data_IF_203947218385
#
_entry.id   IF_203947218385
#
_cell.length_a   1.000
_cell.length_b   1.000
_cell.length_c   1.000
_cell.angle_alpha   90.00
_cell.angle_beta   90.00
_cell.angle_gamma   90.00
#
_symmetry.space_group_name_H-M   'P 1'
#
loop_
_entity.id
_entity.type
_entity.pdbx_description
1 polymer ?
#
# COMPACT_ATOMS: atom_id res chain seq x y z
N UNK A 1 32.64 2.96 50.70
CA UNK A 1 32.30 4.01 49.41
C UNK A 1 30.75 3.87 49.29
N UNK A 2 30.07 4.88 48.64
CA UNK A 2 28.25 4.42 48.58
C UNK A 2 28.37 3.61 47.05
N UNK A 3 28.09 2.60 46.73
CA UNK A 3 27.74 1.35 45.62
C UNK A 3 26.72 1.74 45.44
N UNK A 4 25.98 2.58 45.93
CA UNK A 4 24.27 2.98 45.47
C UNK A 4 24.66 4.25 43.91
N UNK A 5 26.03 5.05 44.22
CA UNK A 5 26.19 6.13 42.99
C UNK A 5 27.17 5.56 42.28
N UNK A 6 27.86 4.42 42.42
CA UNK A 6 28.54 4.15 41.21
C UNK A 6 27.48 3.46 40.68
N UNK A 7 26.69 2.57 40.75
CA UNK A 7 25.71 1.65 39.97
C UNK A 7 24.89 2.54 39.34
N UNK A 8 23.95 3.57 39.50
CA UNK A 8 23.77 4.76 38.69
C UNK A 8 24.40 5.36 37.43
N UNK A 9 25.93 5.71 37.97
CA UNK A 9 26.37 6.09 37.01
C UNK A 9 26.98 5.17 36.20
N UNK A 10 26.92 3.81 36.41
CA UNK A 10 27.17 2.96 35.03
C UNK A 10 25.56 2.52 34.35
N UNK A 11 24.76 2.52 35.00
CA UNK A 11 23.47 2.75 34.15
C UNK A 11 23.20 3.59 33.17
N UNK A 12 23.45 5.12 33.65
CA UNK A 12 23.75 6.02 32.93
C UNK A 12 25.25 6.19 31.87
N UNK A 13 26.05 5.65 32.07
CA UNK A 13 26.85 5.40 31.09
C UNK A 13 26.80 4.70 30.14
N UNK A 14 25.74 3.33 30.59
CA UNK A 14 25.33 2.26 29.62
C UNK A 14 24.02 2.62 28.52
N UNK A 15 23.25 4.05 29.15
CA UNK A 15 21.81 4.42 28.09
C UNK A 15 22.82 5.36 27.44
N UNK A 16 23.77 5.77 28.01
CA UNK A 16 23.96 7.20 26.73
C UNK A 16 24.99 7.09 26.22
N UNK A 17 25.97 5.41 26.01
CA UNK A 17 26.85 5.26 24.86
C UNK A 17 26.56 3.84 24.21
N UNK A 18 25.05 3.63 24.37
CA UNK A 18 23.86 2.69 24.06
C UNK A 18 24.35 2.66 22.45
N UNK A 19 24.42 1.31 21.81
CA UNK A 19 24.66 1.85 20.46
C UNK A 19 23.36 2.37 19.02
N UNK A 20 22.08 2.36 20.15
CA UNK A 20 21.27 2.96 19.40
C UNK A 20 21.45 4.81 19.24
N UNK A 21 22.20 4.93 20.09
CA UNK A 21 22.95 6.08 20.32
C UNK A 21 23.66 7.36 19.75
N UNK A 22 24.50 6.10 18.94
CA UNK A 22 25.68 6.10 17.75
C UNK A 22 25.16 7.39 16.73
N UNK A 23 26.39 8.28 16.95
CA UNK A 23 25.98 9.10 15.37
C UNK A 23 25.81 8.16 14.18
N UNK A 24 24.68 8.38 13.13
CA UNK A 24 24.28 7.34 12.06
C UNK A 24 23.39 6.07 11.84
N UNK A 25 23.37 6.04 13.25
CA UNK A 25 22.21 5.26 13.79
C UNK A 25 20.84 5.38 12.94
N UNK A 26 20.37 5.18 11.85
CA UNK A 26 19.27 4.47 11.77
C UNK A 26 18.30 3.82 12.37
N UNK A 27 16.82 4.51 12.62
CA UNK A 27 15.53 4.42 13.34
C UNK A 27 15.25 3.05 12.61
N UNK A 28 14.48 2.12 13.31
CA UNK A 28 13.69 0.82 12.75
C UNK A 28 12.99 1.09 11.51
N UNK A 29 13.14 0.50 10.58
CA UNK A 29 11.92 0.29 9.25
C UNK A 29 10.74 0.46 9.43
N UNK A 30 10.24 1.25 9.00
CA UNK A 30 8.18 0.68 9.11
C UNK A 30 8.34 -0.26 9.06
N UNK A 31 7.53 -1.23 10.36
CA UNK A 31 6.80 -2.31 9.78
C UNK A 31 5.63 -2.19 9.22
N UNK A 32 4.99 -3.48 8.21
CA UNK A 32 3.57 -3.31 7.69
C UNK A 32 2.51 -3.54 8.93
N UNK A 33 1.47 -2.77 8.56
CA UNK A 33 0.29 -2.51 9.65
C UNK A 33 -0.92 -3.43 9.08
N UNK A 34 -1.51 -4.34 10.38
CA UNK A 34 -2.04 -5.28 9.77
C UNK A 34 -3.53 -4.34 8.56
N UNK A 35 -3.97 -5.14 7.26
CA UNK A 35 -4.83 -4.52 6.62
C UNK A 35 -6.03 -4.05 7.24
N UNK A 36 -6.64 -4.65 8.15
CA UNK A 36 -8.14 -4.28 8.28
C UNK A 36 -8.14 -3.08 9.02
N UNK A 37 -6.56 -2.37 9.68
CA UNK A 37 -6.36 -1.33 10.36
C UNK A 37 -6.75 0.04 9.19
N UNK A 38 -6.41 -0.33 7.47
CA UNK A 38 -6.82 0.76 6.43
C UNK A 38 -8.61 0.44 6.60
N UNK A 39 -8.97 -0.74 6.42
CA UNK A 39 -10.14 -0.99 5.99
C UNK A 39 -11.37 -0.36 7.17
N UNK A 40 -10.72 -0.16 8.24
CA UNK A 40 -11.54 0.22 9.15
C UNK A 40 -11.60 1.38 9.23
N UNK A 41 -10.53 2.44 8.87
CA UNK A 41 -10.04 4.24 8.87
C UNK A 41 -11.31 4.60 7.43
N UNK A 42 -11.11 4.07 6.74
CA UNK A 42 -11.78 4.16 5.56
C UNK A 42 -13.56 3.74 5.73
N UNK A 43 -14.20 2.88 6.25
CA UNK A 43 -15.27 2.76 6.72
C UNK A 43 -15.68 3.71 7.95
N UNK A 44 -14.79 4.39 9.11
CA UNK A 44 -15.22 4.79 10.06
C UNK A 44 -15.26 6.31 9.27
N UNK A 45 -14.48 7.03 8.47
CA UNK A 45 -14.54 8.34 7.64
C UNK A 45 -15.84 8.60 7.16
N UNK A 46 -16.03 7.03 6.10
CA UNK A 46 -17.60 7.60 5.17
C UNK A 46 -17.10 8.50 4.48
N UNK A 47 -18.30 9.29 3.93
CA UNK A 47 -18.55 10.59 3.19
C UNK A 47 -17.74 11.74 3.77
N UNK A 48 -17.57 11.40 5.11
CA UNK A 48 -16.84 12.76 5.63
C UNK A 48 -17.71 13.55 6.09
N UNK A 49 -19.77 13.49 6.32
CA UNK A 49 -20.26 14.24 6.56
C UNK A 49 -20.56 14.26 8.38
N UNK A 50 -19.94 13.17 9.22
CA UNK A 50 -19.86 13.73 10.71
C UNK A 50 -19.16 14.43 10.74
N UNK A 51 -19.51 15.21 12.18
CA UNK A 51 -18.70 16.38 12.60
C UNK A 51 -17.15 15.86 13.55
N UNK A 52 -17.41 14.98 13.65
CA UNK A 52 -16.17 14.20 14.14
C UNK A 52 -14.89 14.50 13.60
N UNK A 53 -14.98 14.14 12.02
CA UNK A 53 -13.94 14.68 11.67
C UNK A 53 -13.81 15.68 10.50
N UNK A 54 -14.12 16.49 11.20
CA UNK A 54 -14.09 18.10 10.67
C UNK A 54 -12.65 18.47 10.31
N UNK A 55 -11.72 18.16 11.36
CA UNK A 55 -10.02 18.41 11.59
C UNK A 55 -9.49 17.60 9.72
N UNK A 56 -9.96 16.68 9.66
CA UNK A 56 -9.11 15.80 8.45
C UNK A 56 -9.64 16.25 7.49
N UNK A 57 -10.72 17.01 7.02
CA UNK A 57 -11.34 17.23 5.73
C UNK A 57 -10.18 18.23 5.24
N UNK A 58 -9.73 18.62 5.74
CA UNK A 58 -8.50 19.95 4.63
C UNK A 58 -7.08 19.14 4.21
N UNK A 59 -7.53 17.92 4.73
CA UNK A 59 -6.23 17.21 4.52
C UNK A 59 -6.76 16.20 3.16
N UNK A 60 -7.70 15.66 3.23
CA UNK A 60 -9.04 15.25 1.95
C UNK A 60 -8.39 15.90 0.74
N UNK A 61 -8.87 17.49 1.06
CA UNK A 61 -8.71 18.30 0.02
C UNK A 61 -7.04 18.77 -0.44
N UNK A 62 -6.23 18.57 0.37
CA UNK A 62 -4.62 18.43 0.00
C UNK A 62 -4.56 17.78 -0.70
N UNK A 63 -4.75 15.89 -0.19
CA UNK A 63 -4.65 14.95 -0.92
C UNK A 63 -5.00 14.36 -2.45
N UNK A 64 -6.11 15.54 -2.80
CA UNK A 64 -6.41 15.66 -4.31
C UNK A 64 -5.03 16.08 -5.13
N UNK A 65 -4.38 16.49 -5.16
CA UNK A 65 -3.06 17.06 -5.71
C UNK A 65 -2.60 15.96 -6.51
N UNK A 66 -2.34 14.79 -5.37
CA UNK A 66 -1.63 13.65 -5.46
C UNK A 66 -2.67 12.56 -6.00
N UNK A 67 -4.06 12.23 -6.40
CA UNK A 67 -4.59 11.67 -6.98
C UNK A 67 -4.13 11.34 -8.98
N UNK A 68 -3.53 12.29 -9.45
CA UNK A 68 -3.11 11.36 -10.57
C UNK A 68 -2.06 10.50 -10.40
N UNK A 69 -1.14 10.79 -9.18
CA UNK A 69 -0.37 9.59 -9.49
C UNK A 69 -0.90 8.08 -8.54
N UNK A 70 -1.62 8.52 -7.72
CA UNK A 70 -2.72 7.24 -6.96
C UNK A 70 -3.09 6.24 -7.87
N UNK A 71 -3.62 7.07 -9.48
CA UNK A 71 -4.79 6.24 -9.69
C UNK A 71 -3.70 5.44 -11.52
N UNK A 72 -2.57 6.74 -11.64
CA UNK A 72 -1.13 6.00 -12.35
C UNK A 72 -0.55 4.34 -11.68
N UNK A 73 -0.50 4.64 -10.12
CA UNK A 73 0.18 3.05 -9.62
C UNK A 73 -0.79 2.39 -9.45
N UNK A 74 -2.36 2.35 -9.67
CA UNK A 74 -2.82 1.66 -9.47
C UNK A 74 -3.90 0.67 -11.04
N UNK A 75 -3.62 1.71 -11.90
CA UNK A 75 -3.64 1.49 -13.05
C UNK A 75 -2.52 0.16 -13.73
N UNK A 76 -1.18 0.60 -13.73
CA UNK A 76 -0.34 -0.03 -13.37
C UNK A 76 -0.05 -1.60 -13.14
N UNK A 77 -0.91 -1.15 -11.74
CA UNK A 77 -0.75 -3.19 -11.43
C UNK A 77 -2.07 -3.73 -11.52
N UNK A 78 -2.66 -3.48 -12.78
CA UNK A 78 -4.26 -4.19 -12.69
C UNK A 78 -3.47 -5.95 -13.23
N UNK A 79 -4.70 -6.55 -12.82
CA UNK A 79 -4.61 -8.14 -12.72
C UNK A 79 -4.18 -8.42 -14.03
N UNK A 80 -3.19 -9.22 -14.32
CA UNK A 80 -3.11 -10.20 -15.32
C UNK A 80 -4.48 -10.94 -15.86
N UNK A 81 -5.20 -11.16 -16.76
CA UNK A 81 -6.20 -12.14 -17.05
C UNK A 81 -6.34 -13.66 -16.95
N UNK A 82 -4.82 -13.82 -16.17
CA UNK A 82 -4.27 -15.21 -15.88
C UNK A 82 -4.51 -15.34 -14.49
N UNK A 83 -4.18 -14.32 -13.69
CA UNK A 83 -4.50 -13.94 -12.61
C UNK A 83 -5.43 -13.73 -12.06
N UNK A 84 -6.33 -14.58 -10.81
CA UNK A 84 -7.55 -14.43 -10.57
C UNK A 84 -7.65 -13.19 -9.23
N UNK A 85 -6.43 -13.30 -8.14
CA UNK A 85 -6.40 -12.54 -7.00
C UNK A 85 -4.61 -11.47 -7.64
N UNK A 86 -4.69 -10.52 -7.20
CA UNK A 86 -3.37 -9.56 -7.11
C UNK A 86 -3.12 -8.90 -5.65
N UNK A 87 -2.50 -9.36 -4.69
CA UNK A 87 -2.19 -8.78 -3.23
C UNK A 87 -0.91 -7.89 -3.90
N UNK A 88 -1.11 -6.57 -3.60
CA UNK A 88 -0.34 -5.36 -3.75
C UNK A 88 -0.18 -4.13 -2.20
N UNK A 89 0.91 -3.92 -2.33
CA UNK A 89 1.37 -3.30 -1.05
C UNK A 89 0.81 -2.44 -1.41
N UNK A 90 0.34 -1.26 -0.14
CA UNK A 90 -0.65 -0.55 0.01
C UNK A 90 0.02 1.04 0.83
N UNK A 91 0.55 2.09 0.84
CA UNK A 91 1.34 3.20 1.23
C UNK A 91 -0.12 3.90 1.71
N UNK A 92 -0.53 4.12 2.46
CA UNK A 92 -1.93 4.74 2.73
C UNK A 92 -1.78 6.21 3.67
N UNK A 93 -2.38 7.27 3.62
CA UNK A 93 -2.03 8.22 4.70
C UNK A 93 -2.94 7.52 5.82
N UNK A 94 -2.39 7.95 7.62
CA UNK A 94 -2.85 7.65 8.51
C UNK A 94 -4.32 8.01 8.50
N UNK A 95 -5.01 9.17 8.42
CA UNK A 95 -6.77 9.64 8.00
C UNK A 95 -7.27 8.66 6.81
N UNK A 96 -6.62 7.79 5.97
CA UNK A 96 -7.13 7.21 5.12
C UNK A 96 -7.26 8.26 3.83
N UNK A 97 -7.00 9.56 3.79
CA UNK A 97 -7.23 10.34 2.68
C UNK A 97 -6.75 9.98 1.66
N UNK A 98 -5.37 9.10 1.38
CA UNK A 98 -5.44 8.75 -0.10
C UNK A 98 -4.28 7.42 0.10
N UNK A 99 -4.76 6.58 -0.91
CA UNK A 99 -3.65 5.16 -1.04
C UNK A 99 -3.29 5.32 -2.03
N UNK A 100 -1.79 4.69 -2.24
CA UNK A 100 -1.19 4.46 -3.25
C UNK A 100 -0.43 3.18 -3.01
N UNK A 101 -0.22 2.45 -4.12
CA UNK A 101 0.48 1.08 -4.93
C UNK A 101 1.52 2.09 -4.84
N UNK A 102 2.70 0.48 -3.94
CA UNK A 102 3.75 0.99 -3.46
C UNK A 102 4.95 -0.32 -3.81
N UNK A 103 4.01 -0.72 -5.68
CA UNK A 103 4.93 -1.81 -5.92
C UNK A 103 4.89 -0.99 -7.98
N UNK A 104 5.75 -1.42 -8.55
CA UNK A 104 6.19 -1.83 -9.62
C UNK A 104 6.41 -2.74 -10.40
N UNK A 105 5.61 -3.19 -11.05
CA UNK A 105 5.77 -4.63 -12.21
C UNK A 105 6.59 -5.21 -12.36
N UNK A 106 7.40 -6.00 -12.20
CA UNK A 106 8.71 -6.14 -12.84
C UNK A 106 8.23 -8.19 -13.50
N UNK A 107 8.22 -7.81 -14.80
CA UNK A 107 7.86 -8.62 -15.68
C UNK A 107 8.98 -9.77 -16.35
N UNK A 108 9.01 -10.95 -16.48
CA UNK A 108 10.45 -11.21 -17.31
C UNK A 108 9.63 -11.59 -18.96
N UNK A 109 10.58 -10.49 -19.67
CA UNK A 109 9.94 -10.33 -20.89
C UNK A 109 9.43 -11.86 -21.56
N UNK A 110 10.10 -12.77 -21.84
CA UNK A 110 9.65 -14.05 -22.85
C UNK A 110 8.65 -14.72 -21.67
N UNK A 111 8.26 -14.49 -21.03
CA UNK A 111 7.66 -15.48 -20.12
C UNK A 111 6.14 -14.61 -20.29
N UNK A 112 6.20 -12.74 -20.03
CA UNK A 112 5.29 -12.15 -20.76
C UNK A 112 4.19 -12.40 -21.57
N UNK A 113 5.08 -12.33 -22.88
CA UNK A 113 5.05 -12.73 -24.22
C UNK A 113 4.03 -14.22 -24.54
N UNK A 114 4.60 -15.14 -23.47
CA UNK A 114 4.12 -16.29 -24.02
C UNK A 114 2.90 -16.49 -23.30
N UNK A 115 2.88 -16.17 -22.23
CA UNK A 115 1.51 -15.66 -21.33
C UNK A 115 0.63 -14.42 -22.24
N UNK A 116 0.90 -13.72 -23.08
CA UNK A 116 -0.15 -13.33 -23.81
C UNK A 116 -0.30 -14.22 -25.26
N UNK A 117 0.67 -14.92 -25.97
CA UNK A 117 0.20 -15.77 -26.84
C UNK A 117 -1.10 -16.77 -26.46
N UNK A 118 -0.45 -17.09 -24.94
CA UNK A 118 -1.91 -18.44 -24.98
C UNK A 118 -2.96 -17.56 -24.35
N UNK A 119 -3.28 -16.11 -24.03
CA UNK A 119 -4.29 -15.56 -24.11
C UNK A 119 -4.85 -15.45 -25.04
N UNK A 120 -4.25 -14.93 -26.07
CA UNK A 120 -4.65 -14.54 -27.52
C UNK A 120 -5.05 -15.81 -28.17
N UNK A 121 -4.35 -16.86 -28.23
CA UNK A 121 -5.37 -17.97 -28.84
C UNK A 121 -6.32 -18.60 -27.94
N UNK A 122 -7.01 -17.97 -26.68
CA UNK A 122 -8.14 -18.59 -26.18
C UNK A 122 -8.95 -17.62 -26.21
N UNK A 123 -8.91 -16.54 -26.19
CA UNK A 123 -9.83 -15.44 -26.71
C UNK A 123 -10.31 -15.62 -27.96
N UNK A 124 -9.80 -15.94 -28.88
CA UNK A 124 -10.10 -16.06 -30.40
C UNK A 124 -11.05 -17.41 -30.49
N UNK A 125 -10.31 -18.44 -29.66
CA UNK A 125 -11.27 -19.49 -29.36
C UNK A 125 -12.37 -19.45 -29.05
N UNK A 126 -12.63 -18.49 -27.51
CA UNK A 126 -13.76 -17.99 -27.20
C UNK A 126 -14.78 -17.21 -27.84
N UNK A 127 -14.52 -16.19 -28.69
CA UNK A 127 -14.77 -15.61 -29.40
C UNK A 127 -15.65 -16.29 -30.40
N UNK A 128 -15.06 -17.46 -31.09
CA UNK A 128 -15.68 -17.81 -32.92
C UNK A 128 -16.47 -18.98 -31.81
N UNK A 129 -16.18 -19.93 -31.05
CA UNK A 129 -17.70 -20.97 -29.94
C UNK A 129 -18.45 -20.05 -29.35
N UNK A 130 -18.62 -18.75 -28.89
CA UNK A 130 -19.89 -18.64 -28.26
C UNK A 130 -20.36 -17.93 -28.95
N UNK A 131 -21.81 -18.06 -29.15
CA UNK A 131 -23.11 -17.95 -29.97
C UNK A 131 -23.70 -16.73 -29.33
N UNK A 132 -23.65 -16.23 -28.16
CA UNK A 132 -23.99 -14.44 -27.91
C UNK A 132 -22.62 -13.92 -26.57
N UNK A 133 -22.45 -12.99 -26.98
CA UNK A 133 -21.09 -12.58 -25.88
C UNK A 133 -21.67 -10.98 -25.53
N UNK A 134 -22.23 -11.33 -24.24
CA UNK A 134 -22.71 -10.15 -23.67
C UNK A 134 -21.66 -9.78 -22.62
N UNK A 135 -21.54 -8.21 -22.79
CA UNK A 135 -21.22 -7.11 -21.76
C UNK A 135 -21.83 -6.18 -21.38
N UNK A 136 -22.37 -6.27 -20.15
CA UNK A 136 -23.29 -5.36 -19.94
C UNK A 136 -22.18 -4.06 -18.89
N UNK A 137 -22.35 -3.07 -19.39
CA UNK A 137 -21.95 -2.00 -18.42
C UNK A 137 -22.75 -1.99 -17.61
N UNK A 138 -23.47 -1.95 -16.48
CA UNK A 138 -24.37 -1.70 -15.57
C UNK A 138 -24.07 -0.16 -15.40
N UNK A 139 -25.15 0.50 -15.49
CA UNK A 139 -24.96 1.84 -15.08
C UNK A 139 -25.07 2.13 -13.48
#
# INVERSE_FOLDING_TARGET
MDTSEARKWKQLQSKRYAEKRKFGVVDTQKEEMPPEHVRKIIRDHGDMTSRKFRHDKRVYLGALKYMPHAVLKLLENMPMPWEQIRDVKVLYHITGAITFVNETPRVIEPVYLAQWGTMWIMMRREKRDRRHFKVCFEK
#
